data_IF_892711880397
#
_entry.id   IF_892711880397
#
_cell.length_a   1.000
_cell.length_b   1.000
_cell.length_c   1.000
_cell.angle_alpha   90.00
_cell.angle_beta   90.00
_cell.angle_gamma   90.00
#
_symmetry.space_group_name_H-M   'P 1'
#
loop_
_entity.id
_entity.type
_entity.pdbx_description
1 polymer ?
#
# COMPACT_ATOMS: atom_id res chain seq x y z
N UNK A 1 -3.13 -24.07 -1.81
CA UNK A 1 -2.79 -23.00 -2.73
C UNK A 1 -3.48 -22.45 -4.14
N UNK A 2 -4.51 -23.49 -4.06
CA UNK A 2 -5.54 -22.90 -4.82
C UNK A 2 -6.64 -21.73 -3.81
N UNK A 3 -6.22 -22.20 -2.25
CA UNK A 3 -7.04 -21.66 -1.19
C UNK A 3 -7.07 -20.03 -1.97
N UNK A 4 -6.31 -19.31 -2.16
CA UNK A 4 -6.03 -17.47 -1.65
C UNK A 4 -6.83 -17.10 -3.00
N UNK A 5 -6.82 -18.04 -4.34
CA UNK A 5 -7.89 -17.57 -5.31
C UNK A 5 -8.59 -17.46 -5.25
N UNK A 6 -9.46 -18.55 -4.69
CA UNK A 6 -10.75 -18.58 -4.10
C UNK A 6 -11.10 -17.79 -2.73
N UNK A 7 -10.43 -17.59 -2.14
CA UNK A 7 -10.52 -16.50 -1.14
C UNK A 7 -10.91 -15.09 -1.92
N UNK A 8 -10.13 -14.64 -2.56
CA UNK A 8 -10.13 -13.26 -3.38
C UNK A 8 -11.41 -13.21 -4.15
N UNK A 9 -11.74 -14.25 -4.96
CA UNK A 9 -12.65 -14.58 -5.92
C UNK A 9 -14.08 -14.19 -5.02
N UNK A 10 -14.30 -15.68 -3.73
CA UNK A 10 -15.48 -15.25 -2.97
C UNK A 10 -15.67 -13.84 -2.33
N UNK A 11 -14.74 -13.19 -1.71
CA UNK A 11 -14.99 -11.80 -1.70
C UNK A 11 -15.25 -11.18 -2.35
N UNK A 12 -14.58 -11.12 -3.30
CA UNK A 12 -15.54 -9.85 -4.51
C UNK A 12 -16.74 -10.70 -4.99
N UNK A 13 -16.76 -11.76 -4.66
CA UNK A 13 -18.35 -11.85 -5.44
C UNK A 13 -18.88 -11.93 -4.38
N UNK A 14 -19.27 -11.64 -3.03
CA UNK A 14 -19.39 -11.26 -1.84
C UNK A 14 -19.86 -9.58 -1.44
N UNK A 15 -18.75 -9.03 -1.92
CA UNK A 15 -18.86 -7.70 -2.29
C UNK A 15 -20.10 -7.01 -3.57
N UNK A 16 -19.71 -7.87 -4.88
CA UNK A 16 -20.65 -7.45 -5.60
C UNK A 16 -21.83 -8.01 -5.89
N UNK A 17 -22.33 -9.09 -5.45
CA UNK A 17 -23.68 -9.83 -5.52
C UNK A 17 -24.63 -8.86 -5.10
N UNK A 18 -24.74 -8.28 -4.19
CA UNK A 18 -26.11 -7.24 -3.77
C UNK A 18 -26.06 -5.79 -4.52
N UNK A 19 -25.48 -5.72 -5.28
CA UNK A 19 -25.58 -4.69 -6.81
C UNK A 19 -25.72 -5.43 -7.87
N UNK A 20 -26.79 -6.58 -8.50
CA UNK A 20 -27.22 -7.13 -9.20
C UNK A 20 -28.44 -6.50 -9.99
N UNK A 21 -29.07 -5.86 -11.26
CA UNK A 21 -28.10 -6.91 -12.41
C UNK A 21 -26.44 -6.38 -12.60
N UNK A 22 -25.85 -6.48 -12.86
CA UNK A 22 -24.26 -5.85 -12.97
C UNK A 22 -23.71 -6.71 -14.23
N UNK A 23 -23.06 -6.38 -14.11
CA UNK A 23 -21.67 -6.48 -15.87
C UNK A 23 -20.40 -6.70 -14.95
N UNK A 24 -19.34 -7.39 -14.64
CA UNK A 24 -17.90 -7.42 -14.30
C UNK A 24 -17.32 -7.68 -15.51
N UNK A 25 -16.55 -6.59 -15.75
CA UNK A 25 -15.68 -6.80 -16.79
C UNK A 25 -14.05 -7.25 -15.92
N UNK A 26 -13.40 -7.65 -16.60
CA UNK A 26 -11.96 -8.35 -15.70
C UNK A 26 -11.01 -7.95 -16.98
N UNK A 27 -10.04 -6.86 -16.87
CA UNK A 27 -8.94 -6.80 -17.63
C UNK A 27 -7.72 -7.03 -16.78
N UNK A 28 -6.58 -6.84 -17.92
CA UNK A 28 -5.08 -6.69 -17.54
C UNK A 28 -4.15 -7.33 -18.22
N UNK A 29 -2.72 -6.94 -17.94
CA UNK A 29 -1.70 -7.09 -19.00
C UNK A 29 -1.21 -8.50 -19.27
N UNK A 30 -2.23 -9.39 -19.36
CA UNK A 30 -2.29 -11.08 -19.14
C UNK A 30 -3.53 -11.45 -19.30
N UNK A 31 -3.70 -11.49 -20.98
CA UNK A 31 -5.61 -11.71 -21.15
C UNK A 31 -5.43 -13.32 -20.53
N UNK A 32 -5.03 -14.50 -20.78
CA UNK A 32 -5.14 -15.60 -20.27
C UNK A 32 -5.64 -15.88 -18.93
N UNK A 33 -4.89 -14.68 -18.07
CA UNK A 33 -5.03 -14.74 -16.76
C UNK A 33 -6.29 -13.76 -16.36
N UNK A 34 -6.18 -13.11 -16.94
CA UNK A 34 -8.09 -12.46 -16.74
C UNK A 34 -8.82 -12.97 -17.32
N UNK A 35 -9.01 -14.11 -18.55
CA UNK A 35 -10.14 -15.14 -18.87
C UNK A 35 -9.53 -15.64 -17.76
N UNK A 36 -9.27 -16.86 -16.92
CA UNK A 36 -8.92 -17.01 -16.04
C UNK A 36 -9.38 -17.06 -14.78
N UNK A 37 -8.97 -15.80 -14.64
CA UNK A 37 -9.88 -15.17 -13.00
C UNK A 37 -11.63 -14.82 -13.54
N UNK A 38 -11.80 -14.34 -14.36
CA UNK A 38 -13.30 -14.04 -14.59
C UNK A 38 -13.74 -15.20 -14.81
N UNK A 39 -13.76 -16.49 -15.28
CA UNK A 39 -14.12 -17.78 -14.99
C UNK A 39 -14.20 -17.72 -13.41
N UNK A 40 -13.60 -18.00 -12.80
CA UNK A 40 -13.00 -18.24 -11.27
C UNK A 40 -14.34 -17.24 -10.45
N UNK A 41 -13.98 -15.99 -10.67
CA UNK A 41 -15.36 -14.82 -9.94
C UNK A 41 -16.66 -15.56 -10.47
N UNK A 42 -16.87 -15.76 -11.69
CA UNK A 42 -18.20 -16.00 -12.29
C UNK A 42 -18.67 -17.38 -11.10
N UNK A 43 -18.05 -18.61 -11.40
CA UNK A 43 -18.14 -19.22 -10.21
C UNK A 43 -18.55 -19.68 -8.98
N UNK A 44 -17.67 -18.39 -8.37
CA UNK A 44 -17.80 -17.88 -6.97
C UNK A 44 -19.11 -16.93 -6.72
N UNK A 45 -20.02 -16.54 -7.19
CA UNK A 45 -21.20 -15.90 -7.42
C UNK A 45 -22.33 -17.11 -6.71
N UNK A 46 -23.17 -16.67 -5.84
CA UNK A 46 -24.11 -17.68 -5.16
C UNK A 46 -25.41 -18.03 -6.71
N UNK A 47 -25.59 -19.38 -6.88
CA UNK A 47 -26.26 -19.47 -8.07
C UNK A 47 -27.90 -18.43 -7.60
N UNK A 48 -28.04 -18.52 -6.58
CA UNK A 48 -29.22 -17.85 -6.55
C UNK A 48 -29.78 -16.03 -6.92
N UNK A 49 -27.98 -15.84 -7.05
CA UNK A 49 -27.85 -14.15 -7.14
C UNK A 49 -28.86 -13.83 -9.03
N UNK A 50 -29.20 -12.84 -8.61
CA UNK A 50 -30.49 -11.98 -10.00
C UNK A 50 -29.02 -12.02 -11.12
N UNK A 51 -29.69 -11.54 -13.00
CA UNK A 51 -29.09 -12.28 -13.54
C UNK A 51 -27.88 -11.09 -13.56
N UNK A 52 -26.49 -11.53 -14.12
CA UNK A 52 -25.05 -10.58 -14.11
C UNK A 52 -24.37 -11.88 -14.96
N UNK A 53 -23.37 -10.71 -15.41
CA UNK A 53 -22.31 -11.91 -16.26
C UNK A 53 -21.14 -11.15 -15.62
N UNK A 54 -19.98 -12.15 -16.07
CA UNK A 54 -18.39 -11.93 -16.06
C UNK A 54 -18.21 -12.57 -17.18
N UNK A 55 -17.21 -11.32 -17.65
CA UNK A 55 -16.77 -10.97 -19.02
C UNK A 55 -15.13 -10.73 -19.22
N UNK A 56 -14.16 -11.74 -19.70
CA UNK A 56 -13.14 -11.01 -19.36
C UNK A 56 -12.98 -10.86 -21.14
N UNK A 57 -12.55 -8.97 -20.95
CA UNK A 57 -11.91 -8.22 -21.86
C UNK A 57 -10.55 -8.73 -22.23
N UNK A 58 -10.67 -9.35 -23.26
CA UNK A 58 -9.57 -9.46 -24.44
C UNK A 58 -9.26 -8.46 -25.16
N UNK A 59 -7.68 -7.62 -25.04
CA UNK A 59 -7.46 -6.90 -25.09
C UNK A 59 -8.12 -6.82 -27.10
N UNK A 60 -8.62 -5.90 -27.21
CA UNK A 60 -9.04 -5.54 -28.94
C UNK A 60 -8.18 -4.76 -28.77
N UNK A 61 -6.58 -5.18 -29.53
CA UNK A 61 -5.77 -4.40 -29.83
C UNK A 61 -6.12 -4.25 -31.11
N UNK A 62 -5.99 -3.32 -32.63
CA UNK A 62 -5.82 -3.44 -33.55
C UNK A 62 -4.54 -3.22 -34.74
N UNK A 63 -4.53 -3.60 -35.31
CA UNK A 63 -3.28 -3.86 -35.97
C UNK A 63 -2.30 -2.61 -36.19
N UNK A 64 -2.59 -1.61 -35.17
CA UNK A 64 -1.79 0.02 -35.28
C UNK A 64 -1.95 0.31 -33.70
N UNK A 65 -1.86 -0.60 -32.35
CA UNK A 65 -1.66 -0.29 -31.54
C UNK A 65 -2.24 0.50 -30.34
N UNK A 66 -3.56 0.92 -31.11
CA UNK A 66 -5.04 1.97 -30.84
C UNK A 66 -5.85 0.91 -29.95
N UNK A 67 -6.33 1.14 -28.73
CA UNK A 67 -7.65 0.70 -28.35
C UNK A 67 -8.51 1.04 -29.48
N UNK A 68 -9.65 0.27 -29.86
CA UNK A 68 -10.77 0.85 -30.99
C UNK A 68 -11.87 1.01 -30.17
N UNK A 69 -12.28 2.21 -30.74
CA UNK A 69 -13.11 2.81 -30.02
C UNK A 69 -14.01 2.58 -29.19
N UNK A 70 -14.50 1.34 -29.50
CA UNK A 70 -16.06 0.24 -29.10
C UNK A 70 -15.42 -0.75 -27.89
N UNK A 71 -13.89 -0.57 -27.63
CA UNK A 71 -13.29 -1.56 -26.09
C UNK A 71 -13.06 -0.21 -25.63
N UNK A 72 -13.13 1.14 -25.86
CA UNK A 72 -13.16 2.43 -24.49
C UNK A 72 -14.23 2.28 -24.01
N UNK A 73 -15.46 2.36 -25.05
CA UNK A 73 -16.67 2.67 -24.49
C UNK A 73 -17.66 1.67 -23.44
N UNK A 74 -16.82 0.23 -23.53
CA UNK A 74 -16.78 -0.84 -22.66
C UNK A 74 -16.32 -0.84 -21.15
N UNK A 75 -15.40 0.06 -21.18
CA UNK A 75 -14.36 0.44 -20.18
C UNK A 75 -14.37 1.53 -19.09
N UNK A 76 -15.98 2.62 -20.21
CA UNK A 76 -15.99 3.60 -19.27
C UNK A 76 -17.17 3.24 -18.60
N UNK A 77 -16.87 3.67 -16.64
CA UNK A 77 -17.94 3.37 -15.20
C UNK A 77 -19.56 3.66 -16.27
N UNK A 78 -20.22 2.95 -15.90
CA UNK A 78 -21.26 2.66 -16.08
C UNK A 78 -21.77 2.53 -14.78
N UNK A 79 -23.73 2.25 -14.48
CA UNK A 79 -24.02 2.42 -13.39
C UNK A 79 -24.34 0.55 -12.69
N UNK A 80 -24.07 0.12 -13.93
CA UNK A 80 -24.66 -1.50 -14.11
C UNK A 80 -23.24 -2.16 -14.20
N UNK A 81 -21.45 -1.54 -14.34
CA UNK A 81 -20.75 -2.11 -14.75
C UNK A 81 -19.66 -2.05 -13.50
N UNK A 82 -18.83 -3.17 -13.42
CA UNK A 82 -18.02 -3.13 -12.76
C UNK A 82 -16.65 -3.45 -13.53
N UNK A 83 -15.06 -2.45 -13.65
CA UNK A 83 -13.93 -2.92 -14.18
C UNK A 83 -13.42 -3.58 -12.91
N UNK A 84 -12.77 -4.60 -13.08
CA UNK A 84 -11.49 -5.06 -12.62
C UNK A 84 -10.12 -5.52 -13.10
N UNK A 85 -9.03 -4.81 -12.75
CA UNK A 85 -7.89 -4.53 -13.18
C UNK A 85 -6.93 -5.97 -12.39
N UNK A 86 -6.77 -6.63 -13.31
CA UNK A 86 -5.01 -7.27 -13.16
C UNK A 86 -4.21 -7.00 -13.08
N UNK A 87 -2.94 -6.21 -12.24
CA UNK A 87 -1.87 -6.12 -12.26
C UNK A 87 -1.10 -7.03 -12.20
N UNK A 88 -0.25 -7.59 -13.42
CA UNK A 88 0.60 -8.05 -13.73
C UNK A 88 0.86 -8.85 -14.99
N UNK A 89 1.78 -9.49 -15.71
CA UNK A 89 2.17 -10.10 -16.88
C UNK A 89 3.08 -9.31 -17.55
N UNK A 90 3.65 -9.75 -18.63
CA UNK A 90 4.16 -8.74 -19.95
C UNK A 90 3.55 -7.56 -19.89
N UNK A 91 4.27 -6.74 -19.76
CA UNK A 91 3.96 -5.40 -20.31
C UNK A 91 3.65 -5.47 -21.55
N UNK A 92 2.05 -4.78 -21.79
CA UNK A 92 1.70 -4.08 -23.15
C UNK A 92 1.86 -3.07 -23.22
N UNK A 93 2.56 -2.65 -24.01
CA UNK A 93 2.82 -1.76 -25.16
C UNK A 93 1.92 -0.28 -24.71
N UNK A 94 0.51 -0.65 -24.13
CA UNK A 94 -0.11 0.49 -23.46
C UNK A 94 0.34 1.53 -22.79
N UNK A 95 -0.41 2.84 -23.30
CA UNK A 95 -0.06 3.36 -22.17
C UNK A 95 -0.34 3.00 -20.43
N UNK A 96 0.52 3.00 -20.32
CA UNK A 96 0.32 2.49 -18.61
C UNK A 96 -0.52 3.48 -18.16
N UNK A 97 -1.80 2.88 -17.22
CA UNK A 97 -1.99 3.69 -16.47
C UNK A 97 -3.79 4.04 -16.53
N UNK A 98 -4.28 3.97 -18.10
CA UNK A 98 -6.02 4.23 -18.14
C UNK A 98 -6.87 3.14 -17.42
N UNK A 99 -6.65 1.83 -17.80
CA UNK A 99 -7.68 0.32 -17.22
C UNK A 99 -7.37 0.62 -15.43
N UNK A 100 -6.44 0.38 -14.90
CA UNK A 100 -5.89 0.56 -13.51
C UNK A 100 -6.59 1.71 -13.32
N UNK A 101 -6.07 3.13 -13.74
CA UNK A 101 -7.09 4.30 -12.90
C UNK A 101 -8.46 4.26 -13.17
N UNK A 102 -9.15 3.36 -14.19
CA UNK A 102 -10.93 3.62 -13.89
C UNK A 102 -11.53 2.27 -12.97
N UNK A 103 -10.48 1.39 -12.91
CA UNK A 103 -10.87 0.20 -12.42
C UNK A 103 -11.65 0.75 -10.53
N UNK A 104 -12.68 0.10 -10.67
CA UNK A 104 -13.39 0.25 -9.37
C UNK A 104 -12.37 -1.16 -8.66
N UNK A 105 -11.98 -1.88 -8.79
CA UNK A 105 -10.92 -3.32 -8.25
C UNK A 105 -9.97 -3.27 -8.65
N UNK A 106 -8.67 -3.18 -8.13
CA UNK A 106 -7.78 -3.38 -8.77
C UNK A 106 -6.93 -4.96 -8.04
N UNK A 107 -6.53 -5.71 -8.68
CA UNK A 107 -5.84 -7.06 -7.72
C UNK A 107 -4.14 -7.17 -8.47
N UNK A 108 -3.58 -7.05 -7.41
CA UNK A 108 -2.25 -7.77 -8.07
C UNK A 108 -2.03 -9.31 -7.95
N UNK A 109 -1.85 -9.43 -9.36
CA UNK A 109 -1.96 -10.55 -10.02
C UNK A 109 -0.02 -11.07 -10.41
N UNK A 110 0.98 -10.19 -9.96
CA UNK A 110 2.03 -10.81 -10.52
C UNK A 110 2.28 -12.11 -10.09
N UNK A 111 2.00 -12.15 -8.69
CA UNK A 111 2.12 -13.57 -8.21
C UNK A 111 0.94 -14.33 -8.47
N UNK A 112 0.69 -15.53 -9.43
CA UNK A 112 -0.81 -15.66 -9.78
C UNK A 112 -1.15 -17.26 -8.92
N UNK A 113 -0.33 -17.74 -7.74
CA UNK A 113 -0.64 -18.53 -6.91
C UNK A 113 -0.94 -17.23 -5.38
N UNK A 114 -1.01 -16.11 -5.50
CA UNK A 114 -0.85 -15.23 -4.30
C UNK A 114 -1.76 -13.74 -4.54
N UNK A 115 -3.23 -13.91 -5.77
CA UNK A 115 -3.30 -12.74 -6.16
C UNK A 115 -3.81 -11.80 -4.79
N UNK A 116 -3.86 -10.50 -4.71
CA UNK A 116 -4.22 -9.76 -3.68
C UNK A 116 -4.97 -8.37 -4.15
N UNK A 117 -5.80 -8.01 -3.60
CA UNK A 117 -7.02 -6.74 -4.05
C UNK A 117 -5.83 -5.33 -3.49
N UNK A 118 -5.46 -4.70 -4.05
CA UNK A 118 -4.91 -3.45 -3.88
C UNK A 118 -5.60 -2.35 -3.95
N UNK A 119 -6.63 -1.94 -4.83
CA UNK A 119 -8.01 -1.50 -4.37
C UNK A 119 -9.32 -1.93 -4.35
N UNK A 120 -9.92 -1.20 -3.88
CA UNK A 120 -11.30 -1.61 -4.05
C UNK A 120 -12.15 -0.52 -3.77
N UNK A 121 -12.87 0.64 -4.68
CA UNK A 121 -13.56 1.70 -4.48
C UNK A 121 -14.36 1.43 -3.38
N UNK A 122 -14.57 3.02 -2.36
CA UNK A 122 -15.03 3.13 -1.65
C UNK A 122 -16.60 2.65 -1.57
N UNK A 123 -17.54 2.85 -2.69
CA UNK A 123 -18.98 2.28 -2.75
C UNK A 123 -18.81 1.06 -3.28
N UNK A 124 -18.02 0.25 -2.86
CA UNK A 124 -18.62 -1.16 -3.45
C UNK A 124 -18.38 -1.96 -2.00
N UNK A 125 -17.38 -1.64 -1.25
CA UNK A 125 -17.12 -2.16 0.42
C UNK A 125 -16.80 -1.32 1.35
N UNK A 126 -17.04 -1.77 2.67
CA UNK A 126 -16.39 -1.08 3.79
C UNK A 126 -14.68 -0.89 3.93
N UNK A 127 -14.40 -0.10 3.53
CA UNK A 127 -12.95 0.29 3.29
C UNK A 127 -11.94 -0.84 4.33
N UNK A 128 -12.00 -0.67 5.19
CA UNK A 128 -11.60 -0.80 6.71
C UNK A 128 -11.38 -2.69 7.05
N UNK A 129 -12.37 -3.47 6.31
CA UNK A 129 -12.24 -4.58 6.52
C UNK A 129 -11.60 -5.08 5.82
N UNK A 130 -11.64 -5.04 4.06
CA UNK A 130 -11.12 -5.63 3.14
C UNK A 130 -9.02 -5.07 3.24
N UNK A 131 -9.32 -3.59 3.82
CA UNK A 131 -7.79 -3.30 3.40
C UNK A 131 -6.80 -3.70 4.33
N UNK A 132 -7.12 -4.35 5.89
CA UNK A 132 -6.59 -5.31 6.74
C UNK A 132 -6.68 -6.94 6.53
N UNK A 133 -7.32 -7.03 5.63
CA UNK A 133 -6.98 -8.92 5.21
C UNK A 133 -6.01 -8.53 3.91
N UNK A 134 -6.26 -8.15 3.09
CA UNK A 134 -5.58 -7.78 1.39
C UNK A 134 -4.26 -7.05 2.08
N UNK A 135 -3.97 -6.18 2.49
CA UNK A 135 -2.66 -5.43 2.66
C UNK A 135 -1.79 -6.49 3.38
N UNK A 136 -2.64 -7.31 4.77
CA UNK A 136 -1.68 -8.45 5.34
C UNK A 136 -1.22 -9.33 4.48
N UNK A 137 -2.06 -10.10 3.44
CA UNK A 137 -2.26 -10.66 2.39
C UNK A 137 -0.39 -10.89 1.61
N UNK A 138 -0.73 -9.34 1.48
CA UNK A 138 0.21 -8.63 0.46
C UNK A 138 1.80 -8.79 1.00
N UNK A 139 1.91 -8.31 2.13
CA UNK A 139 2.81 -8.21 2.89
C UNK A 139 3.23 -9.40 3.46
N UNK A 140 2.34 -10.38 4.07
CA UNK A 140 2.78 -11.86 4.89
C UNK A 140 3.72 -12.31 3.46
N UNK A 141 3.11 -12.50 2.06
CA UNK A 141 3.64 -13.37 1.21
C UNK A 141 5.10 -12.85 0.82
N UNK A 142 5.51 -12.10 1.30
CA UNK A 142 6.83 -11.02 0.74
C UNK A 142 7.67 -11.18 2.25
N UNK A 143 7.37 -11.12 3.27
CA UNK A 143 8.10 -11.14 4.45
C UNK A 143 9.11 -12.09 4.65
N UNK A 144 9.53 -13.34 4.07
CA UNK A 144 10.69 -14.20 4.16
C UNK A 144 11.74 -13.55 3.24
N UNK A 145 11.31 -13.03 2.31
CA UNK A 145 12.61 -12.28 1.08
C UNK A 145 12.72 -10.83 1.06
N UNK A 146 11.90 -10.19 2.13
CA UNK A 146 11.78 -8.81 1.78
C UNK A 146 13.10 -8.23 1.72
N UNK A 147 14.17 -8.43 2.76
CA UNK A 147 15.42 -7.68 3.31
C UNK A 147 16.52 -7.97 1.89
N UNK A 148 16.50 -9.74 1.35
CA UNK A 148 16.96 -9.74 -0.11
C UNK A 148 16.51 -9.14 -1.36
N UNK A 149 15.42 -8.44 -1.39
CA UNK A 149 15.02 -7.95 -2.55
C UNK A 149 15.57 -6.69 -2.44
N UNK A 150 15.20 -5.93 -0.81
CA UNK A 150 15.85 -4.55 -1.27
C UNK A 150 17.23 -4.25 -0.77
N UNK A 151 18.07 -5.00 -0.86
CA UNK A 151 19.75 -4.98 -0.78
C UNK A 151 20.03 -4.28 0.37
N UNK A 152 21.67 -3.80 0.46
CA UNK A 152 22.37 -3.15 1.60
C UNK A 152 21.37 -1.54 1.36
N UNK A 153 19.91 -1.42 2.17
CA UNK A 153 20.10 -0.28 2.14
C UNK A 153 19.60 0.90 3.65
N UNK A 154 20.21 -0.14 4.73
CA UNK A 154 20.50 -0.12 5.72
C UNK A 154 21.14 0.89 6.27
N UNK A 155 22.38 2.09 5.18
CA UNK A 155 23.08 3.24 5.12
C UNK A 155 22.51 4.75 5.45
N UNK A 156 20.98 4.18 4.50
CA UNK A 156 19.97 5.69 3.88
C UNK A 156 18.75 5.44 4.70
N UNK A 157 18.30 4.15 6.05
CA UNK A 157 17.65 4.34 7.32
C UNK A 157 18.65 5.13 8.08
N UNK A 158 19.59 5.03 8.54
CA UNK A 158 20.22 5.60 9.53
C UNK A 158 20.68 6.82 9.04
N UNK A 159 20.79 7.29 7.95
CA UNK A 159 21.14 8.85 7.30
C UNK A 159 19.62 9.41 7.60
N UNK A 160 18.57 8.92 7.61
CA UNK A 160 16.96 9.36 7.59
C UNK A 160 16.73 9.38 9.05
N UNK A 161 17.46 8.53 9.70
CA UNK A 161 16.79 8.69 11.24
C UNK A 161 17.97 9.89 11.83
N UNK A 162 19.00 9.87 11.89
CA UNK A 162 20.28 11.25 11.68
C UNK A 162 19.41 12.35 11.66
N UNK A 163 18.62 12.61 10.30
CA UNK A 163 17.88 14.03 9.57
C UNK A 163 16.65 14.40 10.71
N UNK A 164 15.92 12.69 10.90
CA UNK A 164 14.65 12.83 11.84
C UNK A 164 15.12 13.52 13.61
N UNK A 165 16.64 13.94 13.53
CA UNK A 165 16.65 14.30 14.85
C UNK A 165 16.17 13.01 16.31
N UNK A 166 16.76 12.07 16.16
CA UNK A 166 16.12 11.02 17.27
C UNK A 166 17.26 11.56 18.04
N UNK A 167 17.15 11.49 19.30
CA UNK A 167 18.27 11.94 20.72
C UNK A 167 18.22 11.01 21.59
N UNK A 168 19.17 10.78 22.52
CA UNK A 168 19.39 9.82 23.83
C UNK A 168 18.01 10.18 24.58
N UNK A 169 17.41 9.25 24.57
CA UNK A 169 16.29 9.55 25.66
C UNK A 169 15.06 9.40 25.31
N UNK A 170 15.10 9.72 23.77
CA UNK A 170 13.75 9.67 22.88
C UNK A 170 12.68 8.95 22.98
N UNK A 171 11.11 8.46 22.98
CA UNK A 171 10.56 7.66 22.57
C UNK A 171 10.04 7.72 21.17
N UNK A 172 10.63 6.68 20.55
CA UNK A 172 10.84 6.93 19.08
C UNK A 172 9.43 4.95 18.73
N UNK A 173 8.71 6.06 17.40
CA UNK A 173 8.01 4.78 17.13
C UNK A 173 8.28 4.83 15.61
N UNK A 174 8.52 3.52 15.38
CA UNK A 174 8.59 3.02 14.31
C UNK A 174 7.46 2.30 13.43
N UNK A 175 6.39 2.93 12.68
CA UNK A 175 5.14 2.59 12.49
C UNK A 175 4.95 2.22 11.04
N UNK A 176 4.78 0.77 11.17
CA UNK A 176 5.01 0.33 9.65
C UNK A 176 6.40 -0.61 9.48
N UNK A 177 6.81 -0.70 10.06
CA UNK A 177 8.46 -1.25 10.73
C UNK A 177 8.82 -2.32 9.87
N UNK A 178 7.45 -2.76 9.04
CA UNK A 178 7.74 -4.53 8.57
C UNK A 178 9.22 -5.21 8.57
N UNK A 179 10.18 -5.20 8.45
CA UNK A 179 11.32 -6.26 8.99
C UNK A 179 12.29 -5.93 9.59
N UNK A 180 11.59 -4.07 10.31
CA UNK A 180 12.24 -3.69 11.23
C UNK A 180 13.61 -2.88 10.48
N UNK A 181 14.14 -3.28 9.34
CA UNK A 181 15.46 -2.14 9.24
C UNK A 181 15.62 -0.36 9.47
N UNK A 182 14.65 -0.03 9.94
CA UNK A 182 15.27 1.24 11.00
C UNK A 182 15.09 1.07 12.65
N UNK A 183 14.89 0.06 12.75
CA UNK A 183 15.20 -0.26 14.35
C UNK A 183 16.54 0.26 14.88
N UNK A 184 17.41 -0.69 14.20
CA UNK A 184 18.97 -0.81 14.82
C UNK A 184 19.40 0.69 14.86
N UNK A 185 19.57 1.85 13.51
CA UNK A 185 19.87 2.85 13.31
C UNK A 185 19.19 3.76 14.89
N UNK A 186 17.55 3.51 14.94
CA UNK A 186 16.87 3.83 15.53
C UNK A 186 17.37 4.05 16.95
N UNK A 187 17.45 2.99 17.78
CA UNK A 187 17.93 2.67 18.91
C UNK A 187 19.38 3.18 19.30
N UNK A 188 20.33 2.71 18.05
CA UNK A 188 21.69 3.48 18.46
C UNK A 188 21.52 5.53 19.03
N UNK A 189 20.52 5.97 18.17
CA UNK A 189 20.47 7.11 18.20
C UNK A 189 19.73 7.58 19.92
N UNK A 190 18.63 6.76 19.82
CA UNK A 190 17.56 7.17 21.22
C UNK A 190 18.76 6.71 22.33
N UNK A 191 19.64 5.39 22.19
CA UNK A 191 20.98 5.26 23.24
C UNK A 191 19.97 4.34 24.43
N UNK A 192 20.68 4.04 25.36
CA UNK A 192 20.66 3.32 26.68
C UNK A 192 19.24 3.30 27.30
N UNK A 193 19.12 5.25 27.76
CA UNK A 193 17.71 5.52 28.10
C UNK A 193 16.56 6.05 27.33
N UNK A 194 16.73 5.52 25.74
CA UNK A 194 15.73 5.96 25.02
C UNK A 194 14.50 4.69 24.96
N UNK A 195 13.61 4.47 24.20
CA UNK A 195 12.56 3.68 24.26
C UNK A 195 12.36 3.57 22.24
N UNK A 196 12.62 2.33 21.77
CA UNK A 196 12.50 2.17 20.30
C UNK A 196 10.88 1.27 20.40
N UNK A 197 10.10 1.36 19.60
CA UNK A 197 8.94 0.21 19.49
C UNK A 197 8.66 0.13 18.10
N UNK A 198 8.79 -0.77 17.34
CA UNK A 198 8.70 -1.07 16.12
C UNK A 198 7.35 -1.54 15.81
N UNK A 199 6.44 -1.21 15.10
CA UNK A 199 4.64 -1.32 14.91
C UNK A 199 4.54 -2.01 13.39
N UNK A 200 3.90 -3.02 13.57
CA UNK A 200 3.58 -3.71 12.24
C UNK A 200 2.19 -4.42 12.60
N UNK A 201 1.14 -4.45 11.43
CA UNK A 201 -0.16 -5.45 11.31
C UNK A 201 -0.03 -6.74 10.96
N UNK A 202 1.63 -6.79 10.22
CA UNK A 202 1.71 -8.10 9.40
C UNK A 202 2.62 -9.00 10.50
N UNK A 203 1.89 -9.83 10.82
CA UNK A 203 2.66 -11.13 11.77
C UNK A 203 3.64 -11.73 10.82
N UNK A 204 4.11 -12.01 9.97
CA UNK A 204 4.86 -12.57 8.78
C UNK A 204 6.30 -11.28 8.83
N UNK A 205 5.82 -10.22 8.70
CA UNK A 205 7.36 -9.15 8.96
C UNK A 205 7.64 -8.85 10.49
N UNK A 206 6.72 -8.99 11.53
CA UNK A 206 7.36 -8.71 12.89
C UNK A 206 8.39 -10.54 13.25
N UNK A 207 7.68 -11.39 12.70
CA UNK A 207 8.65 -12.44 12.82
C UNK A 207 10.28 -12.47 11.75
N UNK A 208 9.99 -11.89 10.88
CA UNK A 208 11.10 -11.85 9.99
C UNK A 208 11.94 -10.63 10.49
N UNK A 209 11.19 -9.77 11.17
CA UNK A 209 12.34 -8.64 12.31
C UNK A 209 12.94 -9.53 13.27
N UNK A 210 12.44 -10.20 13.54
CA UNK A 210 13.16 -11.44 15.09
C UNK A 210 13.96 -12.51 14.79
N UNK A 211 13.97 -13.22 13.01
CA UNK A 211 15.14 -13.89 12.79
C UNK A 211 15.75 -12.88 12.31
N UNK A 212 15.85 -11.67 12.03
CA UNK A 212 17.17 -10.90 11.72
C UNK A 212 17.66 -9.94 13.09
N UNK A 213 17.10 -10.51 14.31
CA UNK A 213 17.81 -10.33 15.52
C UNK A 213 17.30 -8.49 15.59
N UNK A 214 16.55 -7.70 15.00
CA UNK A 214 16.14 -6.59 15.35
C UNK A 214 15.67 -6.81 16.63
N UNK A 215 14.72 -7.45 17.11
CA UNK A 215 13.71 -6.87 18.55
C UNK A 215 14.78 -7.36 19.60
N UNK A 216 16.18 -7.03 19.55
CA UNK A 216 17.41 -7.32 20.97
C UNK A 216 17.35 -5.52 20.96
N UNK A 217 16.91 -4.80 19.97
CA UNK A 217 17.52 -3.08 20.32
C UNK A 217 15.92 -2.67 20.44
N UNK A 218 14.75 -3.31 20.22
CA UNK A 218 13.41 -2.80 20.11
C UNK A 218 12.19 -3.68 20.64
N UNK A 219 11.20 -2.99 20.84
CA UNK A 219 10.18 -3.91 21.08
C UNK A 219 9.41 -3.70 19.77
N UNK A 220 9.19 -5.31 19.72
CA UNK A 220 8.06 -5.48 19.07
C UNK A 220 6.60 -5.18 18.76
N UNK A 221 5.72 -4.71 18.20
CA UNK A 221 4.41 -5.00 18.62
C UNK A 221 3.68 -4.73 17.34
N UNK A 222 2.40 -6.11 17.20
CA UNK A 222 2.04 -6.27 16.68
C UNK A 222 0.68 -5.16 16.20
N UNK A 223 0.43 -3.93 15.99
CA UNK A 223 -0.60 -2.80 15.69
C UNK A 223 -1.05 -2.46 14.60
N UNK A 224 -2.03 -1.99 14.45
CA UNK A 224 -2.46 -1.21 13.08
C UNK A 224 -2.19 0.39 13.27
N UNK A 225 -1.54 0.95 12.14
CA UNK A 225 -1.44 2.40 12.44
C UNK A 225 -2.53 3.15 12.26
N UNK A 226 -3.83 2.78 12.22
CA UNK A 226 -4.41 3.83 12.13
C UNK A 226 -5.48 3.70 13.24
N UNK A 227 -5.08 2.91 14.26
CA UNK A 227 -5.79 2.85 15.56
C UNK A 227 -4.42 2.42 16.45
N UNK A 228 -3.00 3.23 16.90
CA UNK A 228 -1.93 2.56 17.80
C UNK A 228 -2.54 2.64 18.87
N UNK A 229 -1.84 1.51 20.04
CA UNK A 229 -1.98 1.48 21.25
C UNK A 229 -0.83 1.83 22.21
N UNK A 230 -1.05 3.30 22.01
CA UNK A 230 -0.04 4.21 22.80
C UNK A 230 -1.00 5.33 23.40
N UNK A 231 -0.57 5.73 24.29
CA UNK A 231 -1.06 7.33 24.60
C UNK A 231 -1.39 8.56 24.08
N UNK A 232 -1.80 9.19 24.63
CA UNK A 232 -1.58 10.62 23.50
C UNK A 232 -0.63 10.83 23.67
N UNK A 233 0.16 11.91 22.96
CA UNK A 233 1.25 12.72 23.28
C UNK A 233 2.50 11.85 23.85
N UNK A 234 2.69 10.44 23.67
CA UNK A 234 3.72 9.47 24.44
C UNK A 234 5.18 9.76 23.81
N UNK A 235 4.80 9.96 22.54
CA UNK A 235 6.04 9.49 21.60
C UNK A 235 6.67 11.02 20.97
N UNK A 236 8.25 11.18 21.17
CA UNK A 236 8.92 12.12 20.45
C UNK A 236 9.17 12.27 19.25
N UNK A 237 9.17 11.42 18.21
CA UNK A 237 9.61 10.80 17.18
C UNK A 237 8.77 9.51 16.59
N UNK A 238 7.99 9.66 15.45
CA UNK A 238 7.30 8.81 14.60
C UNK A 238 7.92 8.72 13.43
N UNK A 239 8.80 7.10 13.01
CA UNK A 239 9.39 6.92 12.13
C UNK A 239 8.41 6.51 11.12
N UNK A 240 8.25 6.87 9.88
CA UNK A 240 7.28 6.33 9.08
C UNK A 240 7.81 5.35 7.70
N UNK A 241 8.31 4.90 7.06
CA UNK A 241 9.09 4.11 6.87
C UNK A 241 8.34 3.57 5.36
N UNK A 242 8.03 3.74 4.37
CA UNK A 242 7.42 3.34 3.17
C UNK A 242 5.53 3.16 3.67
N UNK A 243 4.70 3.94 4.84
CA UNK A 243 3.81 3.41 5.14
C UNK A 243 2.85 4.43 4.07
N UNK A 244 2.69 5.56 4.13
CA UNK A 244 1.54 6.75 4.15
C UNK A 244 0.67 6.52 2.61
N UNK A 245 1.43 5.79 2.10
CA UNK A 245 1.02 5.68 0.82
C UNK A 245 -0.02 4.32 0.40
N UNK A 246 0.47 3.77 1.54
CA UNK A 246 -0.19 2.32 1.62
C UNK A 246 -1.67 2.45 2.42
N UNK A 247 -1.60 3.61 3.31
CA UNK A 247 -2.73 3.96 4.55
C UNK A 247 -4.46 3.82 3.50
N UNK A 248 -5.24 3.67 3.82
CA UNK A 248 -6.74 3.69 2.78
C UNK A 248 -6.73 4.83 2.89
N UNK A 249 -6.77 5.71 4.15
CA UNK A 249 -7.14 7.24 4.12
C UNK A 249 -5.63 7.71 4.95
N UNK A 250 -4.94 8.30 4.30
CA UNK A 250 -4.10 9.31 4.49
C UNK A 250 -4.17 9.95 5.85
N UNK A 251 -5.59 10.65 5.82
CA UNK A 251 -5.71 11.72 6.25
C UNK A 251 -5.86 11.20 8.08
N UNK A 252 -6.79 10.59 8.06
CA UNK A 252 -7.12 9.47 9.44
C UNK A 252 -5.80 9.13 10.12
N UNK A 253 -5.27 8.81 9.26
CA UNK A 253 -3.37 7.74 9.78
C UNK A 253 -2.83 8.73 10.18
N UNK A 254 -2.64 10.29 9.41
CA UNK A 254 -1.72 11.02 10.08
C UNK A 254 -2.09 11.93 11.33
N UNK A 255 -3.54 11.86 11.37
CA UNK A 255 -3.98 12.16 12.50
C UNK A 255 -4.05 11.10 13.77
N UNK A 256 -3.71 10.14 13.44
CA UNK A 256 -3.61 9.25 14.55
C UNK A 256 -1.78 9.32 14.96
N UNK A 257 -1.28 8.99 13.73
CA UNK A 257 0.37 9.53 14.57
C UNK A 257 0.27 10.93 15.06
N UNK A 258 -0.15 11.94 14.76
CA UNK A 258 -0.27 13.55 15.32
C UNK A 258 -0.85 12.88 17.06
N UNK A 259 -1.72 12.17 17.08
CA UNK A 259 -2.52 11.87 18.45
C UNK A 259 -1.27 11.66 19.20
N UNK A 260 -0.59 10.47 18.94
CA UNK A 260 0.53 9.90 19.21
C UNK A 260 1.91 10.47 19.88
N UNK A 261 1.67 11.83 18.73
CA UNK A 261 2.93 12.11 18.87
C UNK A 261 2.81 13.37 20.12
N UNK A 262 4.25 13.55 21.01
CA UNK A 262 3.88 15.50 21.81
C UNK A 262 3.88 16.18 20.87
N UNK A 263 3.40 17.65 21.53
CA UNK A 263 3.61 18.64 20.52
C UNK A 263 4.90 19.15 20.41
N UNK A 264 5.61 20.09 19.33
CA UNK A 264 7.23 19.97 19.10
C UNK A 264 7.59 18.37 18.62
N UNK A 265 6.90 17.13 19.14
CA UNK A 265 7.97 16.19 18.28
C UNK A 265 8.06 15.87 16.91
N UNK A 266 8.43 14.83 16.15
CA UNK A 266 8.84 14.78 14.85
C UNK A 266 8.16 13.42 14.34
N UNK A 267 7.79 13.86 12.56
CA UNK A 267 7.06 12.87 11.87
C UNK A 267 8.49 12.89 11.07
N UNK A 268 8.91 11.84 10.49
CA UNK A 268 9.67 11.30 9.24
C UNK A 268 8.78 10.33 8.64
N UNK A 269 8.82 10.90 7.26
CA UNK A 269 7.98 9.88 6.34
C UNK A 269 9.33 9.74 5.46
N UNK A 270 9.36 8.04 5.75
CA UNK A 270 10.67 7.85 4.53
C UNK A 270 10.26 6.72 3.55
N UNK A 271 11.45 6.95 2.19
CA UNK A 271 11.77 6.02 1.76
C UNK A 271 13.05 5.96 0.96
N UNK A 272 13.72 4.36 1.05
CA UNK A 272 15.14 4.37 0.68
C UNK A 272 15.15 4.56 -0.92
N UNK A 273 14.25 4.83 -1.32
CA UNK A 273 14.15 5.42 -2.81
C UNK A 273 13.23 6.46 -2.76
N UNK A 274 13.65 7.40 -4.26
CA UNK A 274 12.83 8.85 -4.77
C UNK A 274 11.61 8.21 -5.51
N UNK A 275 10.70 9.07 -5.62
CA UNK A 275 9.07 9.29 -5.97
C UNK A 275 9.41 8.42 -7.42
N UNK A 276 10.32 9.09 -8.22
CA UNK A 276 10.16 9.14 -9.07
C UNK A 276 11.62 7.92 -9.74
N UNK A 277 12.30 7.06 -9.56
CA UNK A 277 13.07 6.01 -9.15
C UNK A 277 12.51 4.73 -8.81
N UNK A 278 11.47 5.37 -7.73
CA UNK A 278 9.98 4.10 -7.24
C UNK A 278 9.11 3.34 -8.36
N UNK A 279 8.41 5.09 -9.02
CA UNK A 279 7.81 4.39 -10.38
C UNK A 279 8.43 3.82 -11.08
N UNK A 280 9.75 4.33 -11.39
CA UNK A 280 10.33 3.40 -12.60
C UNK A 280 10.49 2.15 -12.60
N UNK A 281 10.98 1.79 -11.28
CA UNK A 281 11.16 0.15 -10.87
C UNK A 281 9.83 -0.30 -11.38
N UNK A 282 8.57 0.24 -10.87
CA UNK A 282 7.42 -0.16 -11.40
C UNK A 282 6.90 -0.12 -12.63
N UNK A 283 7.28 0.10 -13.32
CA UNK A 283 7.35 0.71 -14.84
C UNK A 283 6.39 1.98 -15.11
N UNK A 284 6.16 2.37 -14.35
CA UNK A 284 5.10 3.68 -14.35
C UNK A 284 5.96 4.69 -14.83
N UNK A 285 5.30 5.69 -14.74
CA UNK A 285 6.10 7.05 -14.56
C UNK A 285 5.31 8.15 -13.59
N UNK A 286 5.93 8.87 -13.10
CA UNK A 286 5.76 9.78 -11.78
C UNK A 286 4.62 10.28 -12.29
N UNK A 287 3.71 10.42 -11.64
CA UNK A 287 2.42 11.59 -12.03
C UNK A 287 2.18 12.86 -10.75
N UNK A 288 2.43 14.37 -11.70
CA UNK A 288 1.95 15.39 -10.69
C UNK A 288 0.31 15.18 -9.64
N UNK A 289 0.48 15.40 -8.71
CA UNK A 289 -0.37 14.96 -7.66
C UNK A 289 -0.69 13.58 -7.00
N UNK A 290 0.62 12.50 -7.11
CA UNK A 290 0.39 11.99 -6.02
C UNK A 290 0.73 11.97 -5.02
N UNK A 291 0.25 10.84 -3.67
CA UNK A 291 -0.30 11.38 -2.47
C UNK A 291 0.91 11.58 -1.97
N UNK A 292 2.22 11.84 -1.94
CA UNK A 292 3.39 12.31 -1.28
C UNK A 292 4.02 13.20 -2.23
N UNK A 293 3.42 13.92 -3.26
CA UNK A 293 4.11 15.16 -3.73
C UNK A 293 3.80 16.02 -2.81
N UNK A 294 4.81 17.32 -2.48
CA UNK A 294 4.76 18.21 -1.94
C UNK A 294 3.14 18.48 -1.86
N UNK A 295 3.03 19.29 -3.34
CA UNK A 295 1.70 19.90 -3.38
C UNK A 295 0.26 19.00 -2.39
N UNK A 296 0.75 17.75 -2.52
CA UNK A 296 -0.48 17.33 -2.02
C UNK A 296 -0.04 16.75 -0.61
N UNK A 297 0.87 16.42 -0.30
CA UNK A 297 1.19 16.74 1.50
C UNK A 297 1.40 17.28 2.26
N UNK A 298 1.43 18.85 1.70
CA UNK A 298 1.48 20.23 2.39
C UNK A 298 0.51 20.02 3.13
N UNK A 299 -0.58 20.51 2.79
CA UNK A 299 -2.25 20.25 2.76
C UNK A 299 -2.51 18.94 3.69
N UNK A 300 -2.36 18.19 3.45
CA UNK A 300 -2.75 16.74 4.17
C UNK A 300 -1.94 17.09 5.80
N UNK A 301 -0.96 17.15 5.56
CA UNK A 301 -0.08 17.57 7.02
C UNK A 301 -0.45 18.67 7.76
N UNK A 302 -0.86 20.00 7.16
CA UNK A 302 -1.63 20.62 7.70
C UNK A 302 -2.84 20.73 8.54
N UNK A 303 -3.85 19.96 7.43
CA UNK A 303 -5.05 19.43 8.24
C UNK A 303 -5.22 18.42 8.79
N UNK A 304 -3.65 17.88 9.45
CA UNK A 304 -4.08 16.67 10.56
C UNK A 304 -3.15 17.32 11.49
N UNK A 305 -2.42 18.10 11.98
CA UNK A 305 -1.86 19.09 13.18
C UNK A 305 -0.52 18.45 12.59
N UNK A 306 -0.02 18.82 11.55
CA UNK A 306 1.72 19.01 11.23
C UNK A 306 2.06 20.35 10.68
N UNK A 307 3.15 20.27 10.83
CA UNK A 307 3.77 21.76 10.07
C UNK A 307 5.30 21.29 8.94
N UNK A 308 5.12 20.67 7.53
CA UNK A 308 6.31 20.16 7.32
C UNK A 308 7.02 21.58 7.09
N UNK A 309 8.62 20.88 7.53
CA UNK A 309 9.65 21.65 7.73
C UNK A 309 11.13 21.45 6.44
N UNK A 310 10.67 19.93 6.23
CA UNK A 310 11.59 19.61 5.33
C UNK A 310 10.97 18.25 4.04
N UNK A 311 11.53 18.87 2.61
CA UNK A 311 11.39 17.73 1.82
C UNK A 311 11.89 17.52 1.20
N UNK A 312 12.34 16.36 1.01
CA UNK A 312 13.35 15.81 0.18
C UNK A 312 13.24 14.38 -0.31
N UNK A 313 13.25 14.56 -2.56
CA UNK A 313 12.78 13.61 -3.17
C UNK A 313 13.86 14.10 -4.33
N UNK A 314 14.27 12.72 -4.25
CA UNK A 314 16.18 12.66 -5.32
C UNK A 314 16.09 11.15 -5.16
N UNK A 315 16.60 10.82 -6.34
CA UNK A 315 16.87 9.23 -6.43
C UNK A 315 17.13 8.36 -5.37
N UNK A 316 18.00 8.80 -4.53
CA UNK A 316 18.43 7.94 -3.28
C UNK A 316 17.67 7.36 -2.35
N UNK A 317 16.93 8.41 -2.15
CA UNK A 317 15.59 8.30 -1.32
C UNK A 317 14.49 9.30 -1.28
N UNK A 318 13.19 8.95 -0.59
CA UNK A 318 12.15 10.42 -0.48
C UNK A 318 12.39 10.90 1.16
N UNK A 319 12.64 11.62 1.71
CA UNK A 319 11.83 12.02 3.13
C UNK A 319 11.36 13.31 3.51
N UNK A 320 10.26 12.87 4.38
CA UNK A 320 9.41 14.57 4.67
C UNK A 320 9.50 14.15 5.97
N UNK A 321 9.84 15.75 6.72
CA UNK A 321 10.17 16.03 8.30
C UNK A 321 8.86 16.88 8.45
N UNK A 322 8.09 16.80 9.59
CA UNK A 322 6.85 17.48 9.53
C UNK A 322 7.12 17.59 11.56
N UNK A 323 6.91 18.75 12.27
CA UNK A 323 6.65 18.89 13.54
C UNK A 323 5.37 18.71 13.95
N UNK A 324 4.58 18.46 14.92
CA UNK A 324 3.58 18.59 15.56
C UNK A 324 3.12 19.82 16.05
N UNK A 325 1.72 19.86 15.65
CA UNK A 325 1.57 21.56 15.78
C UNK A 325 0.66 21.57 17.22
#
# INVERSE_FOLDING_TARGET
MPERIAEVTALLAEVLAPRAPLTVIVDGGDPGAAAQFASRLAAAFPSTARAWSVDAVLGLIGPGGGLVDSALNVLEPATDRILVYLRGGPRHRFAEGDGEQRAQVVIDHRDPDWPVIRHLHPDLADVDRWYLSESRAFFAARAADWDAKFGDDMPRYAEAVRLAGVRPGHVVLDVGCGTGRALPALAAAAGPTGRVIGLDFTPGMLAAARRAGRDESATLLLADARRLPAADAGADVIFAAGLVHHLPDPAAGLAELARVTRPGGVLAIFHPTGRAQLAARHGRVLRPGEPLSEERLVPLLAATGWRLHHYEDVPERFLALATRV
#
